data_IF_015695353359
#
_entry.id   IF_015695353359
#
_cell.length_a   1.000
_cell.length_b   1.000
_cell.length_c   1.000
_cell.angle_alpha   90.00
_cell.angle_beta   90.00
_cell.angle_gamma   90.00
#
_symmetry.space_group_name_H-M   'P 1'
#
loop_
_entity.id
_entity.type
_entity.pdbx_description
1 polymer ?
#
# COMPACT_ATOMS: atom_id res chain seq x y z
N UNK A 1 -6.79 16.96 -17.86
CA UNK A 1 -6.39 15.58 -18.30
C UNK A 1 -6.88 14.52 -18.41
N UNK A 2 -5.99 13.71 -19.27
CA UNK A 2 -6.45 12.54 -19.78
C UNK A 2 -7.03 11.66 -18.68
N UNK A 3 -8.20 10.95 -18.73
CA UNK A 3 -8.50 9.89 -17.78
C UNK A 3 -7.46 9.12 -18.00
N UNK A 4 -6.52 8.70 -19.17
CA UNK A 4 -5.38 7.56 -19.07
C UNK A 4 -4.17 7.76 -18.13
N UNK A 5 -3.85 8.92 -18.39
CA UNK A 5 -2.97 9.58 -17.82
C UNK A 5 -2.42 9.81 -16.06
N UNK A 6 -3.86 10.07 -15.76
CA UNK A 6 -4.28 9.80 -14.60
C UNK A 6 -4.12 8.49 -13.25
N UNK A 7 -4.85 7.57 -14.16
CA UNK A 7 -4.81 6.36 -14.15
C UNK A 7 -3.56 5.89 -13.83
N UNK A 8 -2.68 5.93 -14.93
CA UNK A 8 -0.90 5.51 -14.74
C UNK A 8 -0.42 6.09 -13.81
N UNK A 9 -0.65 7.29 -13.74
CA UNK A 9 0.24 7.74 -12.39
C UNK A 9 -0.58 7.37 -11.03
N UNK A 10 -1.66 7.31 -10.73
CA UNK A 10 -2.16 6.61 -9.72
C UNK A 10 -1.69 5.02 -9.27
N UNK A 11 -1.14 4.56 -10.24
CA UNK A 11 -1.36 3.04 -9.73
C UNK A 11 0.39 3.10 -10.16
N UNK A 12 1.09 3.32 -10.39
CA UNK A 12 2.69 3.72 -10.13
C UNK A 12 2.79 4.02 -8.69
N UNK A 13 2.05 5.27 -8.00
CA UNK A 13 1.88 5.67 -6.99
C UNK A 13 1.38 4.20 -6.15
N UNK A 14 0.33 3.96 -6.41
CA UNK A 14 0.29 2.48 -5.37
C UNK A 14 1.11 1.89 -5.75
N UNK A 15 1.48 1.24 -6.77
CA UNK A 15 2.86 0.36 -6.93
C UNK A 15 3.87 0.65 -5.79
N UNK A 16 4.55 1.67 -5.89
CA UNK A 16 5.58 1.89 -4.61
C UNK A 16 4.95 2.23 -3.11
N UNK A 17 4.07 2.54 -3.02
CA UNK A 17 3.43 2.11 -1.77
C UNK A 17 3.18 1.07 -1.56
N UNK A 18 2.25 0.15 -1.92
CA UNK A 18 2.39 -1.35 -1.93
C UNK A 18 3.31 -1.55 -1.77
N UNK A 19 4.74 -1.92 -2.61
CA UNK A 19 6.01 -2.32 -1.79
C UNK A 19 6.72 -1.58 -0.82
N UNK A 20 6.51 -0.79 -0.74
CA UNK A 20 7.20 0.02 0.71
C UNK A 20 6.19 -1.28 2.14
N UNK A 21 5.38 -0.79 2.01
CA UNK A 21 4.43 -1.37 2.98
C UNK A 21 4.70 -3.29 2.77
N UNK A 22 5.20 -3.76 2.12
CA UNK A 22 5.35 -5.04 1.83
C UNK A 22 6.71 -5.43 2.60
N UNK A 23 7.54 -4.84 1.87
CA UNK A 23 9.00 -4.71 2.47
C UNK A 23 8.80 -4.10 4.07
N UNK A 24 8.15 -3.53 4.40
CA UNK A 24 8.48 -3.22 6.09
C UNK A 24 7.82 -3.93 6.94
N UNK A 25 6.55 -4.66 6.26
CA UNK A 25 5.26 -5.80 7.03
C UNK A 25 6.52 -7.06 7.06
N UNK A 26 7.08 -7.47 5.99
CA UNK A 26 8.21 -8.20 5.58
C UNK A 26 9.12 -8.05 6.82
N UNK A 27 9.88 -6.94 7.03
CA UNK A 27 11.04 -7.20 7.99
C UNK A 27 10.61 -7.22 9.31
N UNK A 28 9.16 -6.73 9.58
CA UNK A 28 8.37 -7.03 11.03
C UNK A 28 8.07 -8.23 11.40
N UNK A 29 7.68 -8.85 10.26
CA UNK A 29 7.71 -10.39 10.42
C UNK A 29 8.99 -11.11 10.61
N UNK A 30 9.54 -11.01 10.52
CA UNK A 30 10.97 -11.13 10.74
C UNK A 30 11.77 -11.37 11.69
N UNK A 31 11.41 -9.69 12.09
CA UNK A 31 11.56 -9.35 13.61
C UNK A 31 11.02 -10.28 14.93
N UNK A 32 9.24 -10.68 14.39
CA UNK A 32 8.54 -11.09 15.22
C UNK A 32 8.78 -12.56 15.52
N UNK A 33 9.23 -13.16 14.24
CA UNK A 33 9.85 -14.67 14.60
C UNK A 33 11.13 -14.60 15.23
N UNK A 34 12.23 -13.70 14.68
CA UNK A 34 13.16 -13.98 15.98
C UNK A 34 12.87 -13.82 16.53
N UNK A 35 12.18 -12.77 18.04
CA UNK A 35 12.04 -12.69 19.12
C UNK A 35 11.07 -13.89 19.44
N UNK A 36 9.75 -14.47 19.08
CA UNK A 36 9.22 -15.73 19.01
C UNK A 36 10.12 -17.08 19.84
N UNK A 37 11.30 -16.94 18.66
CA UNK A 37 12.13 -17.80 18.70
C UNK A 37 13.27 -17.58 20.04
N UNK A 38 12.84 -16.65 20.62
CA UNK A 38 14.06 -16.24 22.00
C UNK A 38 15.52 -15.74 20.65
N UNK A 39 15.91 -15.58 20.03
CA UNK A 39 17.40 -15.23 18.94
C UNK A 39 17.26 -13.47 18.88
N UNK A 40 15.89 -12.92 19.38
CA UNK A 40 15.98 -11.30 18.70
C UNK A 40 15.15 -10.52 19.77
N UNK A 41 15.29 -9.09 19.51
CA UNK A 41 14.57 -8.33 20.67
C UNK A 41 13.01 -8.46 20.36
N UNK A 42 12.10 -8.00 20.71
CA UNK A 42 10.81 -7.53 20.35
C UNK A 42 10.56 -6.33 19.65
N UNK A 43 10.16 -6.60 18.36
CA UNK A 43 10.01 -5.53 17.34
C UNK A 43 9.29 -4.58 18.31
N UNK A 44 9.99 -2.88 17.67
CA UNK A 44 9.72 -1.45 18.70
C UNK A 44 7.77 -0.82 17.96
N UNK A 45 7.09 -0.25 18.89
CA UNK A 45 6.53 -0.16 18.58
C UNK A 45 6.59 0.88 17.22
N UNK A 46 7.36 1.56 17.38
CA UNK A 46 7.80 2.56 15.95
C UNK A 46 7.72 1.74 14.76
N UNK A 47 8.78 0.76 14.80
CA UNK A 47 8.42 -0.25 13.58
C UNK A 47 7.23 -0.63 13.08
N UNK A 48 6.34 -0.95 14.25
CA UNK A 48 4.54 -1.67 13.99
C UNK A 48 4.35 -0.64 13.47
N UNK A 49 4.31 0.85 13.92
CA UNK A 49 2.93 1.94 13.72
C UNK A 49 3.67 2.70 12.03
N UNK A 50 4.96 2.42 11.48
CA UNK A 50 5.77 2.89 10.64
C UNK A 50 4.82 1.69 9.48
N UNK A 51 5.25 0.05 9.46
CA UNK A 51 4.66 -0.82 8.81
C UNK A 51 2.93 -0.08 8.31
N UNK A 52 1.97 -0.54 9.75
CA UNK A 52 0.62 0.23 9.28
C UNK A 52 0.37 1.15 8.67
N UNK A 53 1.41 2.82 8.84
CA UNK A 53 1.27 3.64 8.50
C UNK A 53 1.79 3.65 6.40
N UNK A 54 2.44 3.01 6.47
CA UNK A 54 2.64 2.31 4.71
C UNK A 54 1.83 1.42 4.34
N UNK A 55 0.88 1.02 5.27
CA UNK A 55 -0.24 0.08 4.44
C UNK A 55 -1.23 0.61 4.41
N UNK A 56 -1.80 1.70 5.20
CA UNK A 56 -2.66 3.08 5.01
C UNK A 56 -2.31 3.68 4.06
N UNK A 57 -1.31 4.16 3.36
CA UNK A 57 -0.96 4.98 2.63
C UNK A 57 -1.07 3.98 1.36
N UNK A 58 -0.92 2.91 0.90
CA UNK A 58 -1.19 1.73 -0.23
C UNK A 58 -2.24 1.46 -0.70
N UNK A 59 -3.67 1.27 0.85
CA UNK A 59 -4.84 1.06 0.41
C UNK A 59 -5.49 2.58 0.04
N UNK A 60 -5.00 3.56 0.42
CA UNK A 60 -5.61 4.67 0.30
C UNK A 60 -5.30 5.43 -1.53
N UNK A 61 -4.09 5.06 -1.74
CA UNK A 61 -4.10 4.99 -3.25
C UNK A 61 -4.68 4.17 -4.00
N UNK A 62 -4.69 2.76 -3.74
CA UNK A 62 -5.89 1.84 -4.12
C UNK A 62 -6.89 2.34 -4.67
N UNK A 63 -7.48 2.59 -3.27
CA UNK A 63 -9.03 3.19 -3.31
C UNK A 63 -9.20 4.09 -4.38
N UNK A 64 -8.07 5.32 -4.13
CA UNK A 64 -8.38 6.63 -5.31
C UNK A 64 -8.47 6.00 -6.98
N UNK A 65 -7.36 4.81 -7.04
CA UNK A 65 -7.29 3.94 -8.37
C UNK A 65 -8.50 3.79 -8.70
N UNK A 66 -9.39 2.91 -7.74
CA UNK A 66 -10.53 2.06 -7.37
C UNK A 66 -11.59 3.37 -8.00
N UNK A 67 -12.07 4.36 -7.38
CA UNK A 67 -12.61 5.41 -7.89
C UNK A 67 -12.56 5.97 -8.79
N UNK A 68 -11.38 6.00 -9.49
CA UNK A 68 -11.08 6.52 -11.25
C UNK A 68 -11.82 5.44 -12.21
N UNK A 69 -11.23 4.43 -11.81
CA UNK A 69 -11.84 3.50 -13.19
C UNK A 69 -13.09 2.84 -12.95
N UNK A 70 -13.40 3.21 -11.75
CA UNK A 70 -15.46 3.33 -11.75
C UNK A 70 -15.86 4.48 -12.47
N UNK A 71 -15.44 5.56 -12.45
CA UNK A 71 -15.88 6.65 -13.19
C UNK A 71 -15.59 6.72 -14.78
N UNK A 72 -14.48 6.34 -14.98
CA UNK A 72 -14.15 5.95 -16.17
C UNK A 72 -15.08 4.61 -16.91
N UNK A 73 -15.33 3.71 -16.14
CA UNK A 73 -16.70 2.58 -16.52
C UNK A 73 -17.84 3.49 -16.71
N UNK A 74 -18.31 4.39 -15.76
CA UNK A 74 -19.76 4.90 -15.93
C UNK A 74 -19.70 5.69 -17.28
N UNK A 75 -18.95 6.32 -17.51
CA UNK A 75 -18.61 7.69 -18.43
C UNK A 75 -18.99 6.64 -19.71
N UNK A 76 -18.13 5.61 -19.80
CA UNK A 76 -17.90 5.18 -21.08
C UNK A 76 -19.54 4.26 -21.00
N UNK A 77 -20.69 3.87 -20.40
CA UNK A 77 -21.80 3.30 -20.70
C UNK A 77 -22.48 4.49 -20.82
N UNK A 78 -22.45 5.51 -20.79
CA UNK A 78 -23.47 6.82 -21.06
C UNK A 78 -23.50 6.99 -22.23
N UNK A 79 -22.04 7.07 -23.30
CA UNK A 79 -22.15 7.55 -24.62
C UNK A 79 -22.52 6.32 -25.37
#
# INVERSE_FOLDING_TARGET
>A
MDEMAQFFLLFEEWEVADHAAARAECCLGRTLDAFCDGRGPAPSVVSVQEARRLRLAAVDRLRALRALAERARRNARVL
#
